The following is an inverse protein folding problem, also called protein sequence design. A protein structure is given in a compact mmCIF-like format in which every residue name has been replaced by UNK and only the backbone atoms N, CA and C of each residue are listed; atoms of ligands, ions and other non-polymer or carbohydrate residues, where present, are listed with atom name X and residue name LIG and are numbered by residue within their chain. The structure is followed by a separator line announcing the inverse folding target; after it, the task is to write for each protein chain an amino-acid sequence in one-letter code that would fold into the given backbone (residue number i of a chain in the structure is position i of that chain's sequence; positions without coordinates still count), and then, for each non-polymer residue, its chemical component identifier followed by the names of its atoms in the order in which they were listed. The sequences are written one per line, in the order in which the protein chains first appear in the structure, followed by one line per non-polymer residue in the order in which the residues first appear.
data_IF_758558758311
#
_entry.id   IF_758558758311
#
_cell.length_a   1.000
_cell.length_b   1.000
_cell.length_c   1.000
_cell.angle_alpha   90.00
_cell.angle_beta   90.00
_cell.angle_gamma   90.00
#
_symmetry.space_group_name_H-M   'P 1'
#
loop_
_entity.id
_entity.type
_entity.pdbx_description
1 polymer ?
#
# COMPACT_ATOMS: atom_id res chain seq x y z
N UNK A 1 -14.88 4.71 -4.68
CA UNK A 1 -13.48 4.87 -3.82
C UNK A 1 -12.61 4.58 -4.78
N UNK A 2 -11.08 5.53 -4.89
CA UNK A 2 -10.37 5.33 -5.99
C UNK A 2 -9.38 6.79 -6.15
N UNK A 3 -8.42 6.74 -6.37
CA UNK A 3 -7.72 7.77 -6.89
C UNK A 3 -7.32 8.35 -8.17
N UNK A 4 -7.21 9.78 -8.85
CA UNK A 4 -6.83 10.08 -10.16
C UNK A 4 -5.74 10.68 -9.88
N UNK A 5 -5.32 11.45 -11.51
CA UNK A 5 -4.79 12.58 -11.73
C UNK A 5 -4.39 13.00 -12.63
N UNK A 6 -3.96 14.16 -13.01
CA UNK A 6 -4.20 15.20 -13.63
C UNK A 6 -2.85 15.42 -14.61
N UNK A 7 -3.20 15.47 -15.80
CA UNK A 7 -1.60 16.09 -16.84
C UNK A 7 -0.91 14.97 -16.81
N UNK A 8 -1.57 13.42 -16.66
CA UNK A 8 -0.70 12.19 -16.20
C UNK A 8 -0.79 11.01 -16.70
N UNK A 9 -0.42 10.02 -16.89
CA UNK A 9 -0.50 8.51 -17.94
C UNK A 9 -0.62 7.58 -17.18
N UNK A 10 -1.30 6.85 -17.05
CA UNK A 10 -1.69 5.67 -15.74
C UNK A 10 -0.14 4.91 -15.10
N UNK A 11 0.53 4.95 -15.74
CA UNK A 11 1.70 4.86 -15.72
C UNK A 11 2.61 5.63 -14.45
N UNK A 12 2.42 7.11 -14.40
CA UNK A 12 3.15 7.59 -13.39
C UNK A 12 2.12 7.72 -11.94
N UNK A 13 1.02 7.42 -12.63
CA UNK A 13 0.11 6.84 -10.91
C UNK A 13 1.03 5.93 -10.24
N UNK A 14 0.94 4.68 -11.04
CA UNK A 14 1.24 3.26 -10.48
C UNK A 14 2.99 3.29 -9.87
N UNK A 15 3.45 3.90 -10.63
CA UNK A 15 5.12 3.98 -10.93
C UNK A 15 5.26 5.09 -9.06
N UNK A 16 3.95 5.83 -8.80
CA UNK A 16 4.45 6.62 -7.57
C UNK A 16 4.89 8.23 -7.80
N UNK A 17 5.35 8.56 -9.30
CA UNK A 17 5.65 9.89 -10.06
C UNK A 17 5.05 11.01 -9.22
N UNK A 18 3.79 10.46 -9.19
CA UNK A 18 2.60 11.84 -8.81
C UNK A 18 1.73 11.60 -7.24
N UNK A 19 1.32 12.06 -6.85
CA UNK A 19 0.58 11.96 -5.51
C UNK A 19 -0.60 12.16 -6.06
N UNK A 20 -1.48 10.72 -6.07
CA UNK A 20 -2.87 10.95 -6.32
C UNK A 20 -3.73 11.38 -5.60
N UNK A 21 -5.23 12.37 -6.41
CA UNK A 21 -6.06 12.90 -5.63
C UNK A 21 -7.24 12.28 -5.33
N UNK A 22 -8.15 12.12 -4.11
CA UNK A 22 -8.97 11.13 -4.36
C UNK A 22 -10.39 11.39 -5.20
N UNK A 23 -11.28 10.22 -5.69
CA UNK A 23 -12.04 10.66 -6.48
C UNK A 23 -13.51 10.78 -5.87
N UNK A 24 -13.58 10.91 -4.65
CA UNK A 24 -14.62 11.75 -3.90
C UNK A 24 -14.56 13.00 -2.90
N UNK A 25 -15.25 13.86 -2.72
CA UNK A 25 -15.27 14.60 -1.23
C UNK A 25 -15.37 13.46 -0.33
N UNK A 26 -16.50 13.01 0.25
CA UNK A 26 -16.37 12.22 1.15
C UNK A 26 -15.30 11.39 1.51
N UNK A 27 -14.22 10.68 0.25
CA UNK A 27 -13.11 9.98 0.44
C UNK A 27 -12.07 11.03 1.01
N UNK A 28 -12.29 12.13 0.20
CA UNK A 28 -11.17 13.09 0.57
C UNK A 28 -11.15 13.97 2.15
N UNK A 29 -12.52 13.98 2.38
CA UNK A 29 -12.71 14.62 3.80
C UNK A 29 -12.68 13.29 4.88
N UNK A 30 -12.88 12.35 4.47
CA UNK A 30 -12.93 10.90 5.93
C UNK A 30 -11.33 10.09 5.75
N UNK A 31 -10.32 10.56 5.04
CA UNK A 31 -9.37 9.41 5.02
C UNK A 31 -7.97 10.50 5.40
N UNK A 32 -7.43 9.89 6.60
CA UNK A 32 -5.96 10.98 6.95
C UNK A 32 -5.07 10.63 6.11
N UNK A 33 -5.46 9.95 4.30
CA UNK A 33 -3.99 9.92 3.87
C UNK A 33 -4.27 11.65 2.84
N UNK A 34 -5.86 12.05 2.95
CA UNK A 34 -5.74 13.31 2.16
C UNK A 34 -5.90 14.42 3.26
N UNK A 35 -5.42 14.17 4.10
CA UNK A 35 -5.61 15.89 5.08
C UNK A 35 -4.75 16.83 4.30
N UNK A 36 -5.51 17.59 4.36
CA UNK A 36 -4.96 19.12 3.75
C UNK A 36 -5.04 19.15 2.27
N UNK A 37 -5.01 18.08 1.13
CA UNK A 37 -5.65 18.01 0.52
C UNK A 37 -7.15 18.95 0.20
N UNK A 38 -6.88 19.49 -1.15
CA UNK A 38 -8.39 20.40 -1.60
C UNK A 38 -8.75 19.78 -3.04
N UNK A 39 -8.19 19.20 -3.22
CA UNK A 39 -8.59 18.42 -4.51
C UNK A 39 -9.31 17.23 -4.70
N UNK A 40 -10.41 17.02 -5.73
CA UNK A 40 -10.67 16.20 -6.13
C UNK A 40 -11.73 15.98 -7.16
N UNK A 41 -12.22 14.33 -7.72
CA UNK A 41 -12.30 14.62 -8.93
C UNK A 41 -13.92 15.19 -9.38
N UNK A 42 -14.56 14.65 -7.91
CA UNK A 42 -16.15 15.07 -7.62
C UNK A 42 -16.05 16.70 -7.72
N UNK A 43 -14.86 17.19 -7.02
CA UNK A 43 -15.20 19.03 -6.47
C UNK A 43 -14.34 19.66 -8.31
N UNK A 44 -13.67 19.15 -8.98
CA UNK A 44 -12.29 19.67 -9.59
C UNK A 44 -13.57 19.17 -11.29
N UNK A 45 -13.74 18.11 -11.83
CA UNK A 45 -14.06 17.66 -12.64
C UNK A 45 -15.60 17.22 -12.37
N UNK A 46 -16.72 17.64 -12.17
CA UNK A 46 -17.55 17.49 -11.64
C UNK A 46 -18.52 16.31 -12.97
N UNK A 47 -18.85 16.93 -13.82
CA UNK A 47 -19.05 16.49 -15.21
C UNK A 47 -18.68 14.88 -15.31
N UNK A 48 -17.29 14.73 -15.38
CA UNK A 48 -16.48 13.37 -15.30
C UNK A 48 -16.76 12.35 -14.34
N UNK A 49 -16.78 13.25 -13.02
CA UNK A 49 -17.19 12.25 -11.76
C UNK A 49 -18.61 11.52 -11.96
N UNK A 50 -19.69 12.72 -12.57
CA UNK A 50 -20.54 12.10 -12.52
C UNK A 50 -21.20 10.63 -13.61
N UNK A 51 -20.57 11.18 -14.79
CA UNK A 51 -20.35 10.34 -15.98
C UNK A 51 -20.00 9.35 -15.43
N UNK A 52 -18.86 8.99 -14.70
CA UNK A 52 -18.16 8.01 -13.72
C UNK A 52 -18.64 6.78 -12.82
N UNK A 53 -19.73 7.46 -11.89
CA UNK A 53 -20.60 7.35 -11.18
C UNK A 53 -21.81 6.50 -11.78
N UNK A 54 -22.25 6.91 -12.69
CA UNK A 54 -23.12 6.33 -14.18
C UNK A 54 -22.68 5.49 -13.98
N UNK A 55 -21.44 5.10 -14.75
CA UNK A 55 -20.75 3.87 -15.42
C UNK A 55 -20.95 3.11 -14.18
N UNK A 56 -20.46 3.12 -12.87
CA UNK A 56 -20.03 2.52 -11.72
C UNK A 56 -21.60 1.60 -11.12
N UNK A 57 -22.50 2.68 -11.19
CA UNK A 57 -23.88 2.14 -10.94
C UNK A 57 -24.03 1.05 -12.20
N UNK A 58 -24.03 1.05 -12.98
CA UNK A 58 -24.80 0.62 -14.01
C UNK A 58 -23.98 -0.93 -13.95
N UNK A 59 -22.74 -0.70 -14.16
CA UNK A 59 -21.75 -2.03 -13.98
C UNK A 59 -22.38 -3.01 -12.28
N UNK A 60 -22.64 -2.09 -11.35
CA UNK A 60 -22.72 -3.13 -10.46
C UNK A 60 -25.37 -3.21 -10.47
N UNK A 61 -25.37 -2.20 -11.01
CA UNK A 61 -27.22 -2.63 -10.69
C UNK A 61 -27.67 -3.50 -12.08
N UNK A 62 -27.07 -3.29 -13.10
CA UNK A 62 -27.44 -3.62 -14.39
C UNK A 62 -26.88 -5.26 -15.21
N UNK A 63 -25.37 -5.17 -15.11
CA UNK A 63 -24.11 -5.66 -15.96
C UNK A 63 -23.39 -6.74 -15.30
N UNK A 64 -22.97 -6.43 -13.99
CA UNK A 64 -22.26 -7.41 -13.16
C UNK A 64 -22.90 -8.21 -12.08
N UNK A 65 -23.43 -6.96 -11.43
CA UNK A 65 -23.92 -7.46 -9.79
C UNK A 65 -23.15 -7.62 -8.63
N UNK A 66 -22.21 -7.07 -9.03
CA UNK A 66 -20.80 -6.85 -7.98
C UNK A 66 -20.05 -5.54 -8.59
N UNK A 67 -19.05 -5.07 -7.09
CA UNK A 67 -18.67 -4.15 -7.06
C UNK A 67 -17.33 -4.87 -8.54
N UNK A 68 -16.90 -3.58 -8.60
CA UNK A 68 -15.86 -3.67 -10.00
C UNK A 68 -14.82 -2.54 -9.86
N UNK A 69 -13.45 -3.09 -10.04
CA UNK A 69 -12.31 -2.09 -9.99
C UNK A 69 -12.23 -1.42 -11.41
N UNK A 70 -12.62 -0.07 -11.55
CA UNK A 70 -12.71 0.61 -12.67
C UNK A 70 -10.94 1.33 -13.14
N UNK A 71 -10.40 1.27 -14.21
CA UNK A 71 -9.51 1.66 -14.49
C UNK A 71 -10.00 3.01 -15.83
N UNK A 72 -10.02 4.08 -15.47
CA UNK A 72 -10.74 5.41 -16.53
C UNK A 72 -9.59 6.50 -17.38
N UNK A 73 -9.46 6.74 -18.06
CA UNK A 73 -8.96 8.55 -18.55
C UNK A 73 -10.10 9.32 -18.79
N UNK A 74 -9.72 10.41 -18.65
CA UNK A 74 -10.26 11.47 -19.40
C UNK A 74 -9.54 12.54 -19.89
N UNK A 75 -10.11 13.27 -21.30
CA UNK A 75 -9.25 13.82 -21.88
C UNK A 75 -9.52 15.24 -21.77
N UNK A 76 -10.73 15.73 -21.38
CA UNK A 76 -11.06 17.34 -20.70
C UNK A 76 -11.96 17.15 -19.62
N UNK A 77 -12.62 18.44 -19.32
CA UNK A 77 -13.24 18.54 -18.10
C UNK A 77 -14.92 18.03 -18.25
N UNK A 78 -15.27 17.30 -19.82
CA UNK A 78 -16.50 17.10 -20.03
C UNK A 78 -16.48 15.44 -19.77
N UNK A 79 -17.88 15.34 -19.45
CA UNK A 79 -18.51 13.81 -19.03
C UNK A 79 -17.87 13.08 -20.13
N UNK A 80 -18.66 13.12 -21.12
CA UNK A 80 -18.31 12.53 -22.80
C UNK A 80 -17.32 12.24 -22.84
N UNK A 81 -15.97 13.23 -22.63
CA UNK A 81 -14.51 12.89 -22.83
C UNK A 81 -14.31 11.63 -21.65
N UNK A 82 -15.08 11.32 -20.55
CA UNK A 82 -15.18 9.72 -20.32
C UNK A 82 -14.21 8.41 -20.40
N UNK A 83 -13.23 7.76 -20.60
CA UNK A 83 -13.22 6.38 -21.45
C UNK A 83 -12.95 5.51 -20.20
N UNK A 84 -13.68 4.48 -20.25
CA UNK A 84 -13.14 3.11 -19.44
C UNK A 84 -12.39 2.14 -19.94
N UNK A 85 -11.23 1.92 -20.12
CA UNK A 85 -9.89 1.09 -20.14
C UNK A 85 -10.26 0.01 -19.63
N UNK A 86 -10.47 -0.17 -18.47
CA UNK A 86 -10.64 -1.79 -17.70
C UNK A 86 -11.64 -1.92 -16.60
N UNK A 87 -12.18 -3.21 -16.97
CA UNK A 87 -12.76 -3.48 -15.38
C UNK A 87 -12.67 -4.54 -14.99
N UNK A 88 -12.69 -4.97 -13.99
CA UNK A 88 -13.00 -6.24 -13.13
C UNK A 88 -13.63 -6.47 -12.29
N UNK A 89 -13.92 -7.87 -11.57
CA UNK A 89 -14.93 -7.76 -10.26
C UNK A 89 -13.60 -7.26 -9.10
N UNK A 90 -14.40 -6.99 -8.20
CA UNK A 90 -13.56 -6.24 -7.21
C UNK A 90 -13.46 -7.28 -6.52
N UNK A 91 -12.40 -8.12 -6.22
CA UNK A 91 -11.64 -8.55 -5.42
C UNK A 91 -11.88 -8.74 -3.74
N UNK A 92 -13.22 -8.89 -3.45
CA UNK A 92 -13.14 -8.98 -2.26
C UNK A 92 -12.19 -9.45 -0.97
N UNK A 93 -11.38 -8.57 -0.46
CA UNK A 93 -10.67 -8.89 0.74
C UNK A 93 -11.47 -9.46 1.89
N UNK A 94 -11.33 -11.28 1.50
CA UNK A 94 -11.80 -11.85 3.13
C UNK A 94 -10.87 -11.20 3.75
N UNK A 95 -11.62 -10.51 4.86
CA UNK A 95 -11.21 -10.18 5.86
C UNK A 95 -9.93 -11.07 7.10
N UNK A 96 -8.79 -11.27 6.45
CA UNK A 96 -7.82 -11.79 7.42
C UNK A 96 -7.90 -11.35 8.77
N UNK A 97 -8.14 -12.16 8.87
CA UNK A 97 -7.91 -11.49 10.54
C UNK A 97 -6.38 -11.10 11.03
N UNK A 98 -5.69 -9.95 10.58
CA UNK A 98 -4.63 -9.52 10.73
C UNK A 98 -3.94 -8.71 11.85
N UNK A 99 -2.58 -9.69 12.35
CA UNK A 99 -2.21 -8.98 13.99
C UNK A 99 -2.27 -7.50 13.50
N UNK A 100 -2.77 -7.13 15.01
CA UNK A 100 -2.13 -5.41 15.19
C UNK A 100 -1.19 -5.36 16.93
N UNK A 101 -0.27 -4.12 16.37
CA UNK A 101 0.76 -3.94 17.17
C UNK A 101 0.16 -3.74 18.80
N UNK A 102 0.29 -4.58 19.49
CA UNK A 102 0.47 -3.88 21.11
C UNK A 102 1.14 -2.31 21.89
N UNK A 103 0.54 -1.56 20.97
CA UNK A 103 1.35 0.23 21.70
C UNK A 103 0.85 0.51 22.68
N UNK A 104 0.41 -0.34 23.69
CA UNK A 104 0.41 -0.14 25.01
C UNK A 104 1.37 -0.68 25.84
N UNK A 105 2.37 -1.63 25.10
CA UNK A 105 3.37 -2.37 25.56
C UNK A 105 4.56 -1.43 26.01
N UNK A 106 5.32 -1.61 27.09
CA UNK A 106 6.61 -0.37 27.71
C UNK A 106 7.26 -0.68 26.59
N UNK A 107 7.88 0.40 26.45
CA UNK A 107 8.95 0.45 25.21
C UNK A 107 8.54 0.69 23.37
N UNK A 108 7.17 0.88 23.46
CA UNK A 108 6.88 0.91 22.11
C UNK A 108 6.56 2.30 21.83
N UNK A 109 7.55 3.18 21.18
CA UNK A 109 7.31 4.48 21.15
C UNK A 109 6.85 4.99 19.99
N UNK A 110 6.76 5.87 19.45
CA UNK A 110 6.32 6.87 18.28
C UNK A 110 6.56 6.00 17.33
N UNK A 111 6.02 5.76 15.78
CA UNK A 111 6.54 5.35 14.74
C UNK A 111 7.38 5.86 13.99
N UNK A 112 8.85 5.67 13.53
CA UNK A 112 9.66 6.58 13.47
C UNK A 112 9.32 6.74 12.02
N UNK A 113 8.60 6.05 10.87
CA UNK A 113 8.26 6.70 9.75
C UNK A 113 6.64 5.94 9.72
N UNK A 114 6.17 7.09 8.78
CA UNK A 114 4.98 6.50 8.09
C UNK A 114 4.74 6.44 6.56
N UNK A 115 4.11 5.35 6.05
CA UNK A 115 3.85 5.32 4.60
C UNK A 115 2.41 4.96 4.97
N UNK A 116 1.96 4.41 3.28
CA UNK A 116 0.74 3.87 2.74
C UNK A 116 1.18 2.42 3.29
N UNK A 117 0.01 2.50 4.71
CA UNK A 117 -0.34 0.55 4.23
C UNK A 117 -1.55 0.22 2.95
N UNK A 118 -1.07 -0.80 2.57
CA UNK A 118 -1.83 -1.27 1.25
C UNK A 118 -1.98 -2.88 1.37
N UNK A 119 -1.68 -4.05 1.78
CA UNK A 119 -1.93 -4.93 2.61
C UNK A 119 -1.43 -5.41 4.04
N UNK A 120 -2.31 -6.07 4.72
CA UNK A 120 -1.97 -6.78 5.31
C UNK A 120 -2.25 -6.20 6.99
N UNK A 121 -1.60 -6.51 7.96
CA UNK A 121 -1.32 -5.51 9.00
C UNK A 121 0.01 -5.96 9.97
N UNK A 122 -0.18 -5.86 11.18
CA UNK A 122 1.18 -5.95 12.06
C UNK A 122 1.97 -7.13 11.66
N UNK A 123 3.50 -6.62 11.52
CA UNK A 123 4.18 -7.21 10.66
C UNK A 123 5.51 -7.48 11.43
N UNK A 124 6.31 -8.02 11.77
CA UNK A 124 7.41 -8.31 12.70
C UNK A 124 8.60 -9.34 12.06
N UNK A 125 10.00 -8.03 11.14
CA UNK A 125 10.86 -9.37 10.58
C UNK A 125 11.99 -8.60 10.39
N UNK A 126 13.40 -9.54 9.98
CA UNK A 126 14.71 -9.14 9.99
C UNK A 126 14.76 -8.29 8.08
N UNK A 127 15.37 -7.14 8.43
CA UNK A 127 15.82 -6.50 7.73
C UNK A 127 16.48 -6.84 5.50
N UNK A 128 16.21 -6.78 5.11
CA UNK A 128 16.53 -7.54 3.96
C UNK A 128 16.74 -6.47 2.91
N UNK A 129 17.86 -6.31 2.08
CA UNK A 129 17.57 -5.05 0.94
C UNK A 129 17.48 -6.08 -0.91
N UNK A 130 18.18 -6.86 -0.20
CA UNK A 130 18.81 -8.15 -2.37
C UNK A 130 18.46 -9.29 -1.47
N UNK A 131 18.69 -10.04 -2.91
CA UNK A 131 18.60 -11.33 -2.77
C UNK A 131 19.28 -12.33 -1.82
N UNK A 132 20.79 -11.77 -2.00
CA UNK A 132 21.72 -12.20 -1.51
C UNK A 132 21.58 -12.67 0.07
N UNK A 133 21.53 -11.00 0.50
CA UNK A 133 21.01 -10.93 2.12
C UNK A 133 19.71 -11.85 2.59
N UNK A 134 18.39 -11.87 1.83
CA UNK A 134 17.68 -12.81 1.74
C UNK A 134 17.90 -14.59 2.31
N UNK A 135 19.35 -14.46 1.19
CA UNK A 135 19.84 -15.93 1.31
C UNK A 135 20.31 -16.60 2.83
N UNK A 136 21.20 -15.36 3.10
CA UNK A 136 21.92 -15.49 4.32
C UNK A 136 21.17 -15.78 5.42
N UNK A 137 20.19 -14.77 5.50
CA UNK A 137 18.90 -14.59 6.48
C UNK A 137 18.40 -15.82 6.58
N UNK A 138 17.97 -16.66 5.60
CA UNK A 138 17.08 -17.84 5.56
C UNK A 138 17.75 -19.10 6.26
N UNK A 139 19.30 -19.06 6.28
CA UNK A 139 20.01 -19.93 5.91
C UNK A 139 20.63 -19.83 7.40
N UNK A 140 20.55 -19.11 8.36
CA UNK A 140 20.92 -18.64 9.55
C UNK A 140 19.65 -18.01 10.75
N UNK A 141 18.81 -17.68 10.08
CA UNK A 141 17.62 -18.16 11.24
C UNK A 141 16.24 -17.86 10.25
N UNK A 142 16.12 -19.61 10.18
CA UNK A 142 15.05 -19.85 8.88
C UNK A 142 13.53 -19.73 9.97
N UNK A 143 13.20 -19.67 10.72
CA UNK A 143 12.05 -19.29 11.50
C UNK A 143 11.83 -17.65 11.62
N UNK A 144 13.20 -16.88 11.52
CA UNK A 144 12.84 -15.22 11.11
C UNK A 144 12.26 -14.72 9.91
N UNK A 145 10.90 -14.35 9.87
CA UNK A 145 10.92 -14.04 8.84
C UNK A 145 11.45 -12.81 8.06
N UNK A 146 11.11 -12.23 7.51
CA UNK A 146 12.19 -11.21 6.40
C UNK A 146 11.03 -10.11 5.91
N UNK A 147 11.52 -8.61 5.67
CA UNK A 147 10.90 -7.31 5.73
C UNK A 147 11.79 -6.84 4.51
N UNK A 148 11.07 -7.06 3.26
CA UNK A 148 11.97 -6.41 2.09
C UNK A 148 12.58 -4.94 1.96
N UNK A 149 13.35 -4.16 1.79
CA UNK A 149 13.07 -2.89 1.75
C UNK A 149 13.64 -2.19 -0.06
N UNK A 150 13.13 -1.88 -0.68
CA UNK A 150 13.28 -1.18 -1.54
C UNK A 150 12.73 0.04 -2.59
N UNK A 151 13.87 0.63 -3.46
CA UNK A 151 13.49 2.36 -3.53
C UNK A 151 11.94 1.73 -4.30
N UNK A 152 11.72 1.34 -4.77
CA UNK A 152 10.31 1.11 -5.51
C UNK A 152 10.41 -0.70 -5.99
N UNK A 153 9.63 -0.94 -6.64
CA UNK A 153 9.24 -2.93 -7.08
C UNK A 153 9.29 -2.71 -8.61
N UNK A 154 9.83 -3.48 -9.32
CA UNK A 154 9.76 -4.16 -10.44
C UNK A 154 9.34 -5.31 -10.76
N UNK A 155 9.20 -6.05 -11.99
CA UNK A 155 8.76 -7.39 -11.95
C UNK A 155 9.91 -8.44 -11.92
N UNK A 156 10.90 -8.21 -12.12
CA UNK A 156 12.34 -8.80 -11.74
C UNK A 156 12.43 -9.28 -9.67
N UNK A 157 11.52 -8.29 -9.41
CA UNK A 157 11.48 -8.34 -7.92
C UNK A 157 10.66 -9.43 -7.02
N UNK A 158 10.05 -10.11 -8.19
CA UNK A 158 8.83 -11.16 -7.56
C UNK A 158 9.60 -12.88 -7.23
N UNK A 159 10.76 -12.91 -7.67
CA UNK A 159 11.63 -13.99 -6.86
C UNK A 159 12.31 -13.70 -5.63
N UNK A 160 12.27 -12.24 -5.28
CA UNK A 160 12.56 -11.90 -3.59
C UNK A 160 11.04 -11.68 -3.03
N UNK A 161 9.99 -11.18 -3.97
CA UNK A 161 8.91 -10.70 -2.97
C UNK A 161 8.11 -12.21 -2.54
N UNK A 162 8.64 -13.38 -3.42
CA UNK A 162 7.91 -14.62 -2.64
C UNK A 162 8.38 -15.60 -1.83
N UNK A 163 9.82 -15.16 -1.28
CA UNK A 163 10.72 -15.39 0.01
C UNK A 163 10.38 -15.06 0.94
N UNK A 164 9.86 -13.84 1.30
CA UNK A 164 9.99 -12.59 2.34
C UNK A 164 8.46 -12.58 2.69
N UNK A 165 8.07 -12.05 3.85
CA UNK A 165 6.83 -11.71 4.54
C UNK A 165 6.02 -10.18 4.91
N UNK A 166 7.14 -9.76 4.51
CA UNK A 166 6.93 -8.03 4.63
C UNK A 166 7.95 -7.13 3.69
N UNK A 167 6.97 -6.21 3.06
CA UNK A 167 7.20 -5.65 1.92
C UNK A 167 7.52 -3.67 2.63
N UNK A 168 8.62 -2.96 2.49
CA UNK A 168 8.62 -1.69 2.13
C UNK A 168 9.00 -0.90 1.25
N UNK A 169 8.31 0.09 0.59
CA UNK A 169 8.91 1.03 -0.34
C UNK A 169 9.02 2.16 -0.11
N UNK A 170 10.18 2.81 -1.32
CA UNK A 170 10.19 4.07 -0.35
C UNK A 170 9.51 4.76 -1.56
N UNK A 171 9.00 4.26 -3.05
CA UNK A 171 7.79 5.12 -3.79
C UNK A 171 6.97 3.87 -3.47
N UNK A 172 5.83 4.51 -4.83
CA UNK A 172 4.90 3.63 -5.49
C UNK A 172 3.12 4.25 -4.51
N UNK A 173 2.04 4.25 -5.17
CA UNK A 173 0.94 3.97 -4.74
C UNK A 173 0.12 2.74 -4.37
N UNK A 174 -0.68 2.98 -4.00
CA UNK A 174 -2.26 2.08 -3.64
C UNK A 174 -2.14 0.83 -4.51
N UNK A 175 -2.03 1.30 -5.70
CA UNK A 175 -1.93 0.64 -7.17
C UNK A 175 -0.68 0.32 -8.23
N UNK A 176 0.45 0.54 -7.11
CA UNK A 176 1.55 0.23 -7.64
C UNK A 176 1.86 -1.30 -7.98
N UNK A 177 2.92 -1.70 -8.45
CA UNK A 177 3.45 -2.90 -8.54
C UNK A 177 3.95 -3.26 -6.83
N UNK A 178 4.71 -2.78 -6.44
CA UNK A 178 4.52 -3.48 -4.71
C UNK A 178 2.80 -3.58 -3.92
N UNK A 179 2.03 -2.98 -4.77
CA UNK A 179 0.68 -2.78 -3.83
C UNK A 179 0.27 -3.94 -4.15
N UNK A 180 -0.15 -4.06 -5.65
CA UNK A 180 -0.80 -5.04 -6.39
C UNK A 180 -0.41 -6.49 -6.05
N UNK A 181 1.26 -6.64 -6.30
CA UNK A 181 1.85 -7.81 -5.27
C UNK A 181 1.79 -8.67 -4.28
N UNK A 182 1.90 -7.34 -3.25
CA UNK A 182 1.96 -7.58 -2.09
C UNK A 182 0.59 -8.48 -1.83
N UNK A 183 -0.90 -7.29 -2.17
CA UNK A 183 -1.84 -8.07 -1.89
C UNK A 183 -2.46 -9.26 -2.58
N UNK A 184 -1.71 -9.47 -3.73
CA UNK A 184 -2.11 -10.63 -4.80
C UNK A 184 -1.37 -12.10 -3.58
N UNK A 185 0.03 -12.20 -3.07
CA UNK A 185 0.97 -12.96 -2.70
C UNK A 185 0.55 -13.12 -1.11
N UNK A 186 -0.49 -12.23 -0.28
CA UNK A 186 -0.66 -12.13 0.70
C UNK A 186 0.40 -11.67 1.47
N UNK A 187 1.01 -10.61 1.73
CA UNK A 187 2.32 -10.28 1.74
C UNK A 187 1.47 -9.21 2.83
N UNK A 188 2.51 -8.67 4.08
CA UNK A 188 2.43 -7.27 4.82
C UNK A 188 3.31 -6.39 3.78
N UNK A 189 2.58 -5.06 3.41
CA UNK A 189 3.10 -3.84 2.85
C UNK A 189 2.76 -2.76 3.36
N UNK A 190 3.57 -1.88 3.09
CA UNK A 190 3.86 -0.60 3.41
C UNK A 190 4.94 0.27 1.91
N UNK A 191 4.04 1.73 1.01
CA UNK A 191 4.60 1.77 0.44
C UNK A 191 4.68 3.53 0.74
N UNK A 192 5.35 3.96 -0.48
CA UNK A 192 5.39 5.64 -0.53
C UNK A 192 5.84 6.20 0.89
N UNK A 193 6.86 5.30 1.57
CA UNK A 193 7.62 5.39 2.81
C UNK A 193 8.71 6.47 2.34
N UNK A 194 8.69 7.97 2.04
CA UNK A 194 9.45 9.01 1.74
C UNK A 194 10.65 9.24 2.74
N UNK A 195 10.53 8.42 3.95
CA UNK A 195 11.58 8.59 5.22
C UNK A 195 12.62 7.27 4.75
N UNK A 196 12.62 6.67 3.81
CA UNK A 196 13.26 5.52 3.59
C UNK A 196 14.10 5.68 1.84
N UNK A 197 15.09 5.90 2.43
CA UNK A 197 16.49 5.76 1.35
C UNK A 197 17.15 4.04 0.84
N UNK A 198 17.07 3.85 -0.13
CA UNK A 198 17.67 2.27 0.37
C UNK A 198 18.37 2.22 -1.25
N UNK A 199 19.75 1.81 -0.92
CA UNK A 199 20.61 1.42 -1.98
C UNK A 199 21.18 0.44 -2.16
N UNK A 200 20.24 -0.59 -3.45
CA UNK A 200 20.69 -2.08 -3.29
C UNK A 200 21.94 -2.56 -3.64
N UNK A 201 22.55 -2.00 -4.62
CA UNK A 201 24.26 -2.06 -4.94
C UNK A 201 24.78 -2.64 -3.43
N UNK A 202 24.56 -1.32 -2.84
CA UNK A 202 25.48 -1.31 -1.30
C UNK A 202 25.05 -2.36 -0.73
N UNK A 203 23.55 -2.94 -0.52
CA UNK A 203 23.00 -3.75 0.38
C UNK A 203 22.75 -2.77 1.71
N UNK A 204 22.66 -1.72 1.58
CA UNK A 204 22.15 -0.84 2.55
C UNK A 204 20.84 0.31 2.63
N UNK A 205 20.29 0.37 3.60
CA UNK A 205 18.73 1.05 3.70
C UNK A 205 19.22 2.58 4.78
N UNK A 206 18.76 3.44 4.61
CA UNK A 206 18.36 4.52 5.59
C UNK A 206 16.49 4.61 5.99
N UNK A 207 16.89 4.41 7.21
CA UNK A 207 14.87 4.91 7.55
C UNK A 207 14.82 6.23 8.81
N UNK A 208 14.31 7.17 8.44
CA UNK A 208 14.31 8.58 9.22
C UNK A 208 15.90 9.36 9.13
N UNK A 209 16.60 8.87 8.44
CA UNK A 209 18.22 9.00 8.69
C UNK A 209 19.06 8.22 9.62
N UNK A 210 18.31 7.07 9.73
CA UNK A 210 19.23 5.84 10.84
C UNK A 210 19.12 4.61 9.93
N UNK A 211 20.31 4.46 9.63
CA UNK A 211 20.80 3.74 8.78
C UNK A 211 20.08 2.47 9.50
N UNK A 212 19.83 1.32 8.51
CA UNK A 212 19.31 0.05 8.98
C UNK A 212 20.49 -1.37 8.14
N UNK A 213 20.67 -2.02 9.23
CA UNK A 213 21.58 -2.99 8.50
C UNK A 213 20.31 -4.39 8.17
N UNK A 214 21.16 -5.12 7.53
CA UNK A 214 20.25 -6.84 7.13
C UNK A 214 20.78 -7.21 8.33
N UNK A 215 19.31 -8.01 8.94
CA UNK A 215 19.49 -8.50 10.34
C UNK A 215 18.34 -7.98 10.75
N UNK A 216 18.69 -6.57 10.71
CA UNK A 216 18.09 -5.44 11.93
C UNK A 216 16.91 -5.73 11.96
N UNK A 217 15.91 -6.10 13.13
CA UNK A 217 14.34 -5.74 13.50
C UNK A 217 13.84 -4.44 13.23
N UNK A 218 12.85 -4.74 12.34
CA UNK A 218 11.74 -4.03 11.85
C UNK A 218 10.53 -4.60 11.62
N UNK A 219 9.06 -3.76 12.49
CA UNK A 219 8.30 -4.34 12.29
C UNK A 219 7.05 -2.75 11.67
N UNK A 220 6.27 -3.31 10.95
CA UNK A 220 5.40 -2.52 9.91
C UNK A 220 4.08 -3.20 10.32
N UNK A 221 3.28 -1.98 9.81
CA UNK A 221 1.96 -2.58 9.89
C UNK A 221 0.96 -1.90 8.54
N UNK A 222 0.90 -2.87 7.87
CA UNK A 222 0.07 -2.85 6.25
C UNK A 222 -1.13 -2.23 6.54
N UNK A 223 -1.65 -1.83 7.45
CA UNK A 223 -2.54 -1.25 7.58
C UNK A 223 -2.79 0.08 8.06
N UNK A 224 -2.05 0.48 8.79
CA UNK A 224 -2.23 2.07 8.94
C UNK A 224 -0.97 3.09 8.08
N UNK A 225 0.21 1.68 7.95
CA UNK A 225 1.29 2.52 7.62
C UNK A 225 2.43 2.96 8.47
N UNK A 226 2.68 2.56 9.86
CA UNK A 226 3.10 3.04 10.86
C UNK A 226 4.16 1.92 10.40
N UNK A 227 4.97 2.66 10.83
CA UNK A 227 6.67 1.58 10.94
C UNK A 227 7.29 1.74 11.79
N UNK A 228 8.06 1.11 12.64
CA UNK A 228 8.86 1.31 13.81
C UNK A 228 10.12 0.30 14.02
N UNK A 229 10.77 0.71 14.41
CA UNK A 229 12.51 0.09 14.87
C UNK A 229 12.15 -1.29 16.22
N UNK A 230 12.94 -2.01 15.78
CA UNK A 230 12.98 -3.30 16.52
C UNK A 230 11.51 -4.47 16.42
N UNK A 231 11.89 -5.48 17.37
CA UNK A 231 10.63 -5.77 17.29
C UNK A 231 9.14 -5.78 18.29
N UNK A 232 8.10 -4.88 17.60
CA UNK A 232 7.07 -4.46 18.21
C UNK A 232 6.58 -5.78 18.35
N UNK A 233 5.76 -6.48 19.95
CA UNK A 233 5.00 -7.40 20.18
C UNK A 233 3.54 -7.10 19.46
N UNK A 234 2.70 -8.24 18.99
CA UNK A 234 1.75 -8.63 17.75
C UNK A 234 0.67 -8.87 18.73
N UNK A 235 -0.25 -8.67 18.75
CA UNK A 235 -1.66 -9.52 19.40
C UNK A 235 -2.14 -9.78 18.13
N UNK A 236 -2.95 -10.95 18.41
CA UNK A 236 -3.80 -12.06 17.55
C UNK A 236 -4.92 -10.89 17.88
N UNK A 237 -5.74 -10.98 16.46
CA UNK A 237 -7.33 -10.27 16.87
C UNK A 237 -8.30 -11.64 17.29
N UNK A 238 -8.24 -11.93 18.33
CA UNK A 238 -8.89 -12.63 18.94
C UNK A 238 -10.69 -11.97 19.09
N UNK A 239 -11.59 -12.83 18.56
CA UNK A 239 -12.71 -12.23 18.24
C UNK A 239 -13.74 -12.30 20.11
N UNK A 240 -13.72 -10.75 20.06
CA UNK A 240 -14.09 -9.71 20.71
C UNK A 240 -15.70 -10.27 20.51
N UNK A 241 -16.45 -11.19 21.52
CA UNK A 241 -17.84 -11.12 21.21
C UNK A 241 -18.42 -9.44 20.94
N UNK A 242 -19.15 -9.70 20.07
CA UNK A 242 -20.14 -8.64 19.36
C UNK A 242 -21.04 -8.58 20.42
N UNK A 243 -21.27 -7.74 21.42
CA UNK A 243 -22.68 -7.71 22.47
C UNK A 243 -23.26 -6.98 21.06
N UNK A 244 -24.35 -7.94 20.86
CA UNK A 244 -25.77 -7.70 20.50
C UNK A 244 -26.63 -7.12 21.33
#
# INVERSE_FOLDING_TARGET
FGDFTVRSQGEDLVGGLVFPWPISEAQRLSSPTYQGIEHSLEKDYPSVYRALLEVARDLVEIHEHDPQEIEFTFESASGDDLYILQKRPMVHEHTREFPYFDTSAKGVGQPIAVGMGVAGGAYCGRVAINAQQIDELLAKYPEDDIVLLRPDTVPEDIAMITRVSGLLTARGGATSHAAVTAKRLGKTAVVDCRSLEVVEYQGIARLAGRQLAAGDWLSIDGRTGNIYLGKVPMLPRSSQPVER
#
